data_IF_353099713418
#
_entry.id   IF_353099713418
#
_cell.length_a   1.000
_cell.length_b   1.000
_cell.length_c   1.000
_cell.angle_alpha   90.00
_cell.angle_beta   90.00
_cell.angle_gamma   90.00
#
_symmetry.space_group_name_H-M   'P 1'
#
loop_
_entity.id
_entity.type
_entity.pdbx_description
1 polymer ?
#
# COMPACT_ATOMS: atom_id res chain seq x y z
N UNK A 1 6.67 19.93 13.31
CA UNK A 1 7.73 18.90 13.89
C UNK A 1 8.77 19.63 14.31
N UNK A 2 10.20 19.33 14.23
CA UNK A 2 11.39 19.98 14.91
C UNK A 2 11.56 21.07 14.33
N UNK A 3 11.07 21.64 12.91
CA UNK A 3 11.08 23.33 12.59
C UNK A 3 10.12 24.04 13.24
N UNK A 4 9.11 23.70 14.15
CA UNK A 4 7.75 24.13 15.12
C UNK A 4 8.31 24.35 16.37
N UNK A 5 9.83 23.78 16.78
CA UNK A 5 10.49 23.31 17.86
C UNK A 5 9.80 22.56 18.99
N UNK A 6 8.93 21.16 18.49
CA UNK A 6 8.38 20.01 18.64
C UNK A 6 9.81 18.70 18.86
N UNK A 7 9.90 18.52 19.88
CA UNK A 7 10.88 17.33 20.25
C UNK A 7 10.44 16.21 19.77
N UNK A 8 11.35 15.33 19.12
CA UNK A 8 10.90 14.02 18.23
C UNK A 8 11.65 13.03 18.62
N UNK A 9 11.25 11.73 18.27
CA UNK A 9 11.92 10.34 18.57
C UNK A 9 11.72 9.25 16.83
N UNK A 10 13.01 9.49 16.13
CA UNK A 10 12.73 8.30 15.15
C UNK A 10 13.79 7.04 15.40
N UNK A 11 12.65 5.84 15.69
CA UNK A 11 13.33 4.47 15.88
C UNK A 11 13.64 3.68 13.96
N UNK A 12 14.71 3.69 13.62
CA UNK A 12 14.75 2.78 12.69
C UNK A 12 15.36 1.84 12.94
N UNK A 13 14.75 0.55 12.15
CA UNK A 13 15.35 -0.68 12.03
C UNK A 13 15.87 -1.31 10.90
N UNK A 14 15.47 -1.01 9.93
CA UNK A 14 16.49 -1.06 8.54
C UNK A 14 17.40 -0.41 8.08
N UNK A 15 17.88 0.66 8.61
CA UNK A 15 18.37 1.88 8.51
C UNK A 15 19.37 2.47 9.30
N UNK A 16 20.59 2.80 8.87
CA UNK A 16 21.36 3.13 9.92
C UNK A 16 21.57 4.68 10.31
N UNK A 17 21.11 5.08 11.61
CA UNK A 17 20.77 6.93 11.90
C UNK A 17 21.86 7.72 10.65
N UNK A 18 22.84 7.54 10.58
CA UNK A 18 23.97 7.81 9.60
C UNK A 18 23.06 7.78 8.08
N UNK A 19 22.63 6.96 8.00
CA UNK A 19 22.00 7.02 6.01
C UNK A 19 20.75 7.79 6.15
N UNK A 20 20.13 7.76 7.41
CA UNK A 20 18.75 8.33 7.32
C UNK A 20 19.23 10.14 7.20
N UNK A 21 20.16 10.52 7.72
CA UNK A 21 20.79 12.21 7.90
C UNK A 21 21.31 12.45 6.73
N UNK A 22 22.11 11.35 5.90
CA UNK A 22 22.24 11.69 4.35
C UNK A 22 21.43 11.77 3.38
N UNK A 23 20.53 10.60 3.54
CA UNK A 23 18.66 10.95 2.79
C UNK A 23 18.35 12.29 3.18
N UNK A 24 18.46 12.43 4.35
CA UNK A 24 17.76 13.35 4.52
C UNK A 24 18.39 14.73 3.92
N UNK A 25 19.24 14.94 4.26
CA UNK A 25 20.83 16.24 3.44
C UNK A 25 20.11 15.99 1.80
N UNK A 26 20.12 15.08 1.18
CA UNK A 26 19.81 14.80 -0.07
C UNK A 26 18.89 15.38 -0.62
N UNK A 27 17.35 15.39 0.55
CA UNK A 27 16.61 16.41 0.43
C UNK A 27 16.27 17.59 0.50
N UNK A 28 17.48 18.15 0.92
CA UNK A 28 17.78 19.45 1.71
C UNK A 28 17.35 20.07 3.17
N UNK A 29 17.01 18.48 4.02
CA UNK A 29 17.08 18.78 5.70
C UNK A 29 18.16 18.55 6.25
N UNK A 30 18.61 19.54 7.22
CA UNK A 30 19.51 19.37 7.60
C UNK A 30 19.29 18.86 9.02
N UNK A 31 19.07 17.52 9.69
CA UNK A 31 18.78 16.95 10.96
C UNK A 31 19.70 16.64 11.85
N UNK A 32 21.31 17.27 11.24
CA UNK A 32 22.43 17.70 12.22
C UNK A 32 22.26 18.57 13.22
N UNK A 33 21.65 19.89 13.28
CA UNK A 33 21.53 20.80 14.22
C UNK A 33 20.40 19.95 14.86
N UNK A 34 19.32 19.42 14.95
CA UNK A 34 18.32 19.41 15.78
C UNK A 34 18.60 17.93 16.49
N UNK A 35 19.97 16.70 16.02
CA UNK A 35 20.72 16.08 16.70
C UNK A 35 21.35 16.74 17.32
N UNK A 36 22.03 17.71 17.34
CA UNK A 36 22.76 18.39 18.06
C UNK A 36 22.50 18.95 19.94
N UNK A 37 21.32 19.42 18.79
CA UNK A 37 20.26 20.65 20.10
C UNK A 37 19.35 19.86 20.82
N UNK A 38 19.66 18.74 21.03
CA UNK A 38 18.64 16.94 21.48
C UNK A 38 17.14 17.79 21.27
N UNK A 39 17.04 17.90 20.04
CA UNK A 39 15.38 18.46 19.84
C UNK A 39 14.90 17.03 18.62
N UNK A 40 16.26 16.23 18.29
CA UNK A 40 15.82 14.75 17.95
C UNK A 40 16.47 13.85 17.81
N UNK A 41 15.87 12.60 18.58
CA UNK A 41 16.79 11.78 19.18
C UNK A 41 16.29 10.45 18.44
N UNK A 42 17.46 9.85 17.86
CA UNK A 42 17.23 8.60 16.62
C UNK A 42 17.84 7.46 17.29
N UNK A 43 17.42 6.08 17.57
CA UNK A 43 17.06 5.16 18.20
C UNK A 43 17.32 3.65 17.07
N UNK A 44 18.86 3.17 17.13
CA UNK A 44 19.04 1.82 16.26
C UNK A 44 18.47 0.73 16.72
N UNK A 45 16.99 0.09 16.10
CA UNK A 45 16.84 -1.11 16.41
C UNK A 45 17.43 -2.05 15.93
N UNK A 46 17.60 -2.47 14.24
CA UNK A 46 18.52 -2.99 14.02
C UNK A 46 19.64 -3.96 15.20
N UNK A 47 20.21 -3.75 15.89
CA UNK A 47 20.55 -4.51 16.54
C UNK A 47 20.08 -5.86 17.59
N UNK A 48 18.63 -5.42 18.11
CA UNK A 48 17.83 -6.39 18.74
C UNK A 48 17.06 -7.19 17.25
N UNK A 49 17.53 -7.32 16.08
CA UNK A 49 16.62 -8.31 15.45
C UNK A 49 17.67 -9.17 14.70
N UNK A 50 19.25 -8.66 14.86
CA UNK A 50 20.23 -9.31 14.42
C UNK A 50 21.13 -10.19 14.98
N UNK A 51 20.47 -10.68 15.98
CA UNK A 51 21.02 -11.27 17.24
C UNK A 51 21.52 -13.19 16.77
N UNK A 52 22.51 -13.59 17.25
CA UNK A 52 23.35 -14.24 16.73
C UNK A 52 23.11 -15.21 17.89
N UNK A 53 22.32 -16.10 17.93
CA UNK A 53 22.33 -17.19 18.75
C UNK A 53 21.26 -18.69 18.42
N UNK A 54 20.52 -18.78 17.13
CA UNK A 54 19.85 -19.50 16.90
C UNK A 54 18.30 -19.73 17.50
N UNK A 55 18.10 -19.32 19.14
CA UNK A 55 17.17 -18.30 19.45
C UNK A 55 16.07 -17.33 19.37
N UNK A 56 16.00 -17.29 18.34
CA UNK A 56 15.06 -16.11 18.31
C UNK A 56 14.23 -15.60 20.14
N UNK A 57 14.71 -14.50 20.08
CA UNK A 57 13.90 -14.22 21.48
C UNK A 57 12.78 -13.85 20.84
N UNK A 58 11.87 -14.14 21.63
CA UNK A 58 10.42 -13.23 21.06
C UNK A 58 10.19 -12.00 21.59
N UNK A 59 9.71 -11.25 20.75
CA UNK A 59 9.88 -9.92 20.68
C UNK A 59 8.59 -9.61 22.24
N UNK A 60 9.07 -9.07 23.28
CA UNK A 60 8.19 -8.56 24.12
C UNK A 60 7.77 -7.09 23.34
N UNK A 61 6.19 -7.41 23.21
CA UNK A 61 5.70 -5.73 22.75
C UNK A 61 5.94 -4.63 23.70
N UNK A 62 5.07 -5.04 24.76
CA UNK A 62 4.64 -4.08 25.94
C UNK A 62 6.26 -3.50 26.23
N UNK A 63 7.28 -4.78 26.78
CA UNK A 63 8.31 -4.28 27.45
C UNK A 63 9.29 -2.90 26.69
N UNK A 64 9.11 -3.22 25.15
CA UNK A 64 9.99 -2.62 24.09
C UNK A 64 9.01 -1.12 23.63
N UNK A 65 7.88 -1.18 23.56
CA UNK A 65 7.45 -0.11 24.11
C UNK A 65 7.38 0.74 25.16
N UNK A 66 7.21 0.17 26.19
CA UNK A 66 7.60 1.11 27.77
C UNK A 66 9.64 1.63 27.88
N UNK A 67 9.69 0.83 27.16
CA UNK A 67 11.23 1.07 27.02
C UNK A 67 11.65 2.42 25.90
N UNK A 68 10.95 2.22 24.93
CA UNK A 68 10.62 3.31 23.84
C UNK A 68 10.16 4.77 24.66
N UNK A 69 8.92 4.65 25.52
CA UNK A 69 8.24 5.43 26.18
C UNK A 69 9.06 6.25 27.50
N UNK A 70 10.09 5.34 27.69
CA UNK A 70 11.48 6.20 28.77
C UNK A 70 12.24 6.91 28.13
N UNK A 71 12.73 6.78 27.06
CA UNK A 71 13.26 7.64 25.98
C UNK A 71 12.36 9.05 25.57
N UNK A 72 11.25 8.54 25.40
CA UNK A 72 10.19 9.93 24.75
C UNK A 72 10.11 10.85 25.50
N UNK A 73 9.34 9.77 27.42
CA UNK A 73 9.08 11.05 28.31
C UNK A 73 10.36 11.62 28.82
N UNK A 74 12.18 10.75 28.62
CA UNK A 74 12.86 11.42 28.60
C UNK A 74 13.42 12.78 28.12
N UNK A 75 13.01 12.58 26.45
CA UNK A 75 13.70 13.54 25.58
C UNK A 75 12.31 14.89 25.78
N UNK A 76 11.27 14.60 26.19
CA UNK A 76 10.21 15.31 26.22
C UNK A 76 9.34 14.95 24.46
N UNK A 77 9.53 14.65 24.36
CA UNK A 77 9.30 14.32 22.21
C UNK A 77 7.63 14.45 22.41
N UNK A 78 7.03 15.05 21.14
CA UNK A 78 5.63 15.24 21.10
C UNK A 78 5.45 14.55 19.75
N UNK A 79 6.59 13.83 19.54
CA UNK A 79 6.32 13.05 17.93
C UNK A 79 7.31 12.22 17.84
N UNK A 80 6.39 10.58 17.44
CA UNK A 80 7.27 9.68 17.46
C UNK A 80 7.59 8.95 15.92
N UNK A 81 8.23 8.30 15.24
CA UNK A 81 8.42 7.97 14.11
C UNK A 81 9.02 6.61 14.44
N UNK A 82 8.35 5.56 13.89
CA UNK A 82 9.06 4.08 13.71
C UNK A 82 9.12 3.57 12.54
N UNK A 83 10.39 3.06 11.58
CA UNK A 83 10.81 3.16 10.58
C UNK A 83 11.49 1.70 10.25
N UNK A 84 10.87 0.95 9.50
CA UNK A 84 9.34 0.51 9.44
C UNK A 84 8.76 -0.38 10.64
N UNK A 85 7.47 -0.20 10.75
CA UNK A 85 7.66 -1.06 11.90
C UNK A 85 6.97 -2.28 11.93
N UNK A 86 6.97 -3.19 10.62
CA UNK A 86 7.15 -4.42 10.26
C UNK A 86 7.79 -5.37 11.51
N UNK A 87 9.24 -5.04 12.01
CA UNK A 87 9.83 -5.93 12.57
C UNK A 87 9.48 -6.28 13.98
N UNK A 88 8.29 -5.04 14.22
CA UNK A 88 7.82 -5.08 15.89
C UNK A 88 6.48 -5.93 15.93
N UNK A 89 6.22 -6.22 15.03
CA UNK A 89 4.81 -7.32 14.77
C UNK A 89 5.46 -8.51 14.26
N UNK A 90 6.51 -8.99 15.45
CA UNK A 90 6.62 -10.31 14.89
C UNK A 90 5.72 -11.53 14.02
N UNK A 91 5.88 -12.19 13.39
CA UNK A 91 5.00 -13.54 12.52
C UNK A 91 5.46 -14.72 12.89
N UNK A 92 4.42 -15.30 13.52
CA UNK A 92 4.95 -16.86 13.21
C UNK A 92 3.10 -17.29 12.69
N UNK A 93 2.27 -17.08 11.90
CA UNK A 93 1.14 -17.69 11.25
C UNK A 93 0.32 -16.24 11.24
N UNK A 94 -0.92 -16.04 10.21
CA UNK A 94 -1.29 -14.83 10.29
C UNK A 94 -2.63 -14.52 11.22
N UNK A 95 -2.74 -15.01 12.20
CA UNK A 95 -3.98 -14.64 13.26
C UNK A 95 -3.16 -13.68 14.42
N UNK A 96 -1.55 -14.59 14.68
CA UNK A 96 -0.89 -14.04 15.82
C UNK A 96 -0.18 -12.42 15.09
N UNK A 97 -0.45 -12.15 14.18
CA UNK A 97 -0.03 -11.23 13.33
C UNK A 97 -0.83 -9.59 13.78
N UNK A 98 -2.25 -10.46 13.90
CA UNK A 98 -3.25 -9.22 13.86
C UNK A 98 -3.27 -8.78 15.41
N UNK A 99 -2.99 -9.79 16.43
CA UNK A 99 -2.87 -9.60 17.88
C UNK A 99 -1.77 -8.89 18.46
N UNK A 100 -0.62 -9.25 17.56
CA UNK A 100 0.86 -8.64 17.63
C UNK A 100 0.27 -7.11 17.37
N UNK A 101 0.06 -7.01 16.44
CA UNK A 101 -0.04 -5.19 15.78
C UNK A 101 -1.42 -4.39 16.88
N UNK A 102 -2.47 -4.83 17.29
CA UNK A 102 -3.26 -4.76 18.36
C UNK A 102 -2.49 -4.33 19.31
N UNK A 103 -1.71 -5.12 19.75
CA UNK A 103 -1.46 -5.11 21.18
C UNK A 103 -0.06 -4.23 21.35
N UNK A 104 0.92 -3.75 19.87
CA UNK A 104 1.56 -2.61 20.00
C UNK A 104 0.75 -1.64 20.08
N UNK A 105 -0.32 -1.13 18.77
CA UNK A 105 -1.04 0.29 18.60
C UNK A 105 -1.64 0.58 20.05
N UNK A 106 -2.16 -0.61 20.94
CA UNK A 106 -2.87 -0.16 22.26
C UNK A 106 -1.76 0.00 23.30
N UNK A 107 -0.57 -0.72 23.23
CA UNK A 107 0.78 -0.14 24.07
C UNK A 107 1.30 0.41 23.79
N UNK A 108 1.47 1.50 22.55
CA UNK A 108 1.52 2.67 22.05
C UNK A 108 0.87 4.25 22.68
N UNK A 109 -0.59 3.50 22.48
CA UNK A 109 -1.40 4.61 23.02
C UNK A 109 -1.46 4.58 24.34
N UNK A 110 -1.27 3.73 25.12
CA UNK A 110 -1.37 3.73 26.67
C UNK A 110 -0.06 4.45 27.32
N UNK A 111 1.19 4.02 26.72
CA UNK A 111 2.58 4.66 27.12
C UNK A 111 2.80 5.69 26.23
N UNK A 112 2.41 6.48 25.05
CA UNK A 112 2.96 7.35 24.70
C UNK A 112 2.11 8.53 24.11
N UNK A 113 1.97 9.50 25.23
CA UNK A 113 0.77 11.28 24.62
C UNK A 113 1.70 11.93 23.47
N UNK A 114 2.26 11.14 22.77
CA UNK A 114 2.88 11.79 21.39
C UNK A 114 2.16 11.70 20.03
N UNK A 115 2.24 12.10 19.22
CA UNK A 115 2.10 11.64 18.09
C UNK A 115 2.66 10.92 16.73
N UNK A 116 2.19 9.66 16.65
CA UNK A 116 2.63 8.66 16.63
C UNK A 116 2.52 8.49 15.22
N UNK A 117 3.63 8.08 14.16
CA UNK A 117 3.79 7.50 12.64
C UNK A 117 4.56 6.29 12.79
N UNK A 118 3.52 5.40 12.21
CA UNK A 118 4.59 4.26 11.79
C UNK A 118 4.13 4.04 10.42
N UNK A 119 5.81 3.64 9.82
CA UNK A 119 5.86 3.09 8.29
C UNK A 119 5.70 1.87 7.98
N UNK A 120 4.97 1.53 6.85
CA UNK A 120 4.85 -0.13 6.51
C UNK A 120 5.10 -0.23 5.06
N UNK A 121 5.91 -0.71 4.78
CA UNK A 121 6.32 -1.17 2.91
C UNK A 121 5.37 -2.46 3.27
N UNK A 122 4.56 -1.70 2.11
CA UNK A 122 3.65 -2.78 0.82
C UNK A 122 4.43 -3.87 0.45
N UNK A 123 3.91 -4.87 -0.08
CA UNK A 123 4.64 -5.60 -1.14
C UNK A 123 3.63 -5.57 -2.33
N UNK A 124 3.10 -4.66 -2.19
CA UNK A 124 1.41 -4.72 -3.72
C UNK A 124 0.68 -5.60 -3.66
N UNK A 125 -0.67 -5.60 -3.53
CA UNK A 125 -1.55 -6.16 -3.88
C UNK A 125 -1.90 -6.93 -2.51
N UNK A 126 -2.86 -6.47 -1.52
CA UNK A 126 -4.02 -6.73 -0.30
C UNK A 126 -3.41 -6.29 1.68
N UNK A 127 -1.69 -6.39 1.65
CA UNK A 127 -0.99 -6.07 2.63
C UNK A 127 -1.81 -4.72 3.56
N UNK A 128 -2.24 -4.01 3.12
CA UNK A 128 -2.75 -2.65 3.83
C UNK A 128 -4.23 -2.48 4.27
N UNK A 129 -4.93 -3.85 3.87
CA UNK A 129 -6.52 -4.23 4.33
C UNK A 129 -6.33 -4.96 5.32
N UNK A 130 -5.00 -5.88 5.67
CA UNK A 130 -5.10 -5.91 7.10
C UNK A 130 -4.37 -4.96 8.14
N UNK A 131 -4.32 -3.94 7.55
CA UNK A 131 -3.73 -2.80 9.01
C UNK A 131 -5.01 -2.05 8.94
N UNK A 132 -6.12 -1.45 7.73
CA UNK A 132 -7.27 -0.69 8.04
C UNK A 132 -8.29 -1.17 9.32
N UNK A 133 -7.99 -2.76 9.28
CA UNK A 133 -8.86 -3.33 10.69
C UNK A 133 -8.20 -3.03 11.74
N UNK A 134 -6.84 -1.91 11.97
CA UNK A 134 -6.58 -1.70 13.00
C UNK A 134 -6.91 -0.70 14.15
N UNK A 135 -6.82 -0.28 15.26
CA UNK A 135 -7.47 0.79 16.05
C UNK A 135 -6.41 2.12 15.65
N UNK A 136 -5.90 2.26 14.66
CA UNK A 136 -5.07 3.09 14.22
C UNK A 136 -5.73 4.54 14.28
N UNK A 137 -5.61 5.62 14.60
CA UNK A 137 -6.53 6.57 14.41
C UNK A 137 -6.91 7.41 12.19
N UNK A 138 -5.73 7.10 12.14
CA UNK A 138 -5.32 7.62 10.54
C UNK A 138 -4.54 6.13 9.64
N UNK A 139 -4.69 6.35 8.21
CA UNK A 139 -4.13 5.68 7.54
C UNK A 139 -4.00 6.51 5.99
N UNK A 140 -2.52 6.43 5.97
CA UNK A 140 -2.27 7.76 4.89
C UNK A 140 -1.44 6.86 3.59
N UNK A 141 -2.09 6.15 2.42
CA UNK A 141 -1.39 5.71 1.84
C UNK A 141 -0.57 6.00 0.25
N UNK A 142 0.24 5.58 0.14
CA UNK A 142 1.84 5.92 -0.79
C UNK A 142 1.84 4.80 -1.51
N UNK A 143 1.67 5.29 -3.21
CA UNK A 143 1.35 4.21 -4.28
C UNK A 143 2.16 4.30 -5.51
N UNK A 144 2.92 3.26 -5.88
CA UNK A 144 3.37 3.88 -7.20
C UNK A 144 2.28 3.02 -8.26
N UNK A 145 1.32 3.57 -9.05
CA UNK A 145 0.70 3.53 -10.15
C UNK A 145 1.30 3.47 -11.47
N UNK A 146 0.82 2.18 -12.49
CA UNK A 146 1.23 2.29 -13.87
C UNK A 146 -0.11 3.32 -14.73
N UNK A 147 0.70 4.13 -15.25
CA UNK A 147 -0.46 4.95 -16.23
C UNK A 147 -0.06 4.93 -17.96
N UNK A 148 -0.68 5.11 -18.39
CA UNK A 148 -0.26 5.48 -20.27
C UNK A 148 0.82 6.54 -20.68
N UNK A 149 1.06 7.31 -19.38
CA UNK A 149 2.40 8.20 -19.45
C UNK A 149 3.65 7.76 -19.00
N UNK A 150 4.04 6.49 -18.25
CA UNK A 150 4.36 5.44 -17.36
C UNK A 150 3.67 5.93 -15.76
N UNK A 151 4.95 5.61 -15.02
CA UNK A 151 4.81 4.79 -13.41
C UNK A 151 4.77 6.62 -12.54
N UNK A 152 3.80 6.85 -12.00
CA UNK A 152 3.14 7.87 -11.12
C UNK A 152 3.12 7.45 -9.74
N UNK A 153 3.43 8.50 -8.42
CA UNK A 153 2.80 8.62 -7.31
C UNK A 153 1.73 9.07 -7.26
N UNK A 154 0.96 8.30 -6.15
CA UNK A 154 0.02 8.86 -5.78
C UNK A 154 -0.06 9.00 -4.11
N UNK A 155 -0.76 9.70 -3.46
CA UNK A 155 -1.03 9.89 -2.03
C UNK A 155 -2.65 9.64 -1.60
N UNK A 156 -3.10 9.26 -0.97
CA UNK A 156 -4.66 8.77 -0.43
C UNK A 156 -5.13 8.71 1.05
N UNK A 157 -5.31 9.40 1.52
CA UNK A 157 -5.76 9.50 2.89
C UNK A 157 -7.14 8.59 3.18
N UNK A 158 -6.71 7.45 3.89
CA UNK A 158 -7.72 6.46 3.52
C UNK A 158 -8.66 6.64 4.70
N UNK A 159 -8.42 6.80 5.44
CA UNK A 159 -8.89 6.87 6.91
C UNK A 159 -8.08 8.19 7.90
N UNK A 160 -9.09 8.45 8.40
CA UNK A 160 -8.48 9.65 9.57
C UNK A 160 -9.85 9.98 10.66
N UNK A 161 -9.77 9.55 11.56
CA UNK A 161 -10.50 9.43 12.94
C UNK A 161 -11.06 10.91 13.04
N UNK A 162 -12.15 11.40 13.44
CA UNK A 162 -12.53 12.64 13.81
C UNK A 162 -12.40 13.98 12.81
N UNK A 163 -12.20 13.61 11.79
CA UNK A 163 -11.51 14.88 10.26
C UNK A 163 -12.33 14.12 9.28
N UNK A 164 -12.69 15.41 8.57
CA UNK A 164 -12.85 14.96 7.43
C UNK A 164 -12.18 15.05 6.32
N UNK A 165 -12.24 13.65 5.68
CA UNK A 165 -11.07 13.60 4.72
C UNK A 165 -11.96 13.25 3.41
N UNK A 166 -11.02 14.01 1.90
CA UNK A 166 -11.60 13.69 0.67
C UNK A 166 -10.56 12.66 0.31
N UNK A 167 -11.80 11.44 -0.27
CA UNK A 167 -11.31 9.86 -0.94
C UNK A 167 -10.50 10.21 -2.07
N UNK A 168 -9.94 10.99 -2.42
CA UNK A 168 -9.33 11.13 -3.47
C UNK A 168 -7.64 10.73 -3.70
N UNK A 169 -7.34 10.10 -4.68
CA UNK A 169 -5.59 10.18 -5.02
C UNK A 169 -5.37 11.07 -5.19
N UNK A 170 -3.99 11.66 -5.04
CA UNK A 170 -3.62 12.82 -5.36
C UNK A 170 -2.19 12.48 -6.15
N UNK A 171 -1.70 13.09 -6.96
CA UNK A 171 -0.26 12.89 -7.44
C UNK A 171 0.12 13.45 -6.68
N UNK A 172 1.90 12.83 -6.51
CA UNK A 172 2.86 13.43 -5.95
C UNK A 172 4.18 13.04 -6.53
N UNK A 173 5.48 14.32 -6.18
CA UNK A 173 6.33 14.37 -7.01
C UNK A 173 7.56 14.30 -5.27
N UNK A 174 8.78 13.57 -5.87
CA UNK A 174 9.55 14.01 -4.94
C UNK A 174 10.62 14.86 -5.14
N UNK A 175 10.49 16.18 -4.35
CA UNK A 175 11.47 17.59 -5.21
C UNK A 175 12.66 18.10 -4.27
N UNK A 176 14.04 17.39 -4.67
CA UNK A 176 14.83 18.04 -3.88
C UNK A 176 15.13 19.45 -3.19
N UNK A 177 15.56 19.47 -2.26
CA UNK A 177 14.94 20.68 -1.39
C UNK A 177 13.07 20.96 -0.53
N UNK A 178 12.33 20.14 -1.14
CA UNK A 178 11.27 20.48 -0.84
C UNK A 178 10.57 19.41 -0.48
N UNK A 179 11.15 17.69 -0.09
CA UNK A 179 10.30 16.59 0.02
C UNK A 179 9.00 16.40 -1.12
N UNK A 180 8.19 15.86 -0.43
CA UNK A 180 6.80 15.52 -0.88
C UNK A 180 6.13 16.26 -1.27
N UNK A 181 5.85 16.83 -2.80
CA UNK A 181 5.05 18.19 -3.23
C UNK A 181 3.98 17.47 -3.95
N UNK A 182 2.63 17.64 -3.09
CA UNK A 182 1.27 17.26 -3.97
C UNK A 182 0.79 18.24 -4.78
N UNK A 183 0.22 17.18 -6.09
CA UNK A 183 0.10 18.02 -7.23
C UNK A 183 -1.50 18.66 -7.47
N UNK A 184 -1.74 20.23 -7.18
CA UNK A 184 -3.28 19.91 -7.37
C UNK A 184 -4.23 19.73 -7.67
N UNK A 185 -4.34 18.22 -8.69
CA UNK A 185 -5.35 17.75 -9.84
C UNK A 185 -4.65 16.77 -10.47
N UNK A 186 -5.26 15.58 -9.84
CA UNK A 186 -5.31 14.40 -11.33
C UNK A 186 -5.64 14.94 -12.63
N UNK A 187 -5.03 14.72 -13.67
CA UNK A 187 -5.60 15.07 -14.93
C UNK A 187 -6.33 14.07 -15.01
N UNK A 188 -8.04 15.00 -14.73
CA UNK A 188 -9.76 14.54 -15.25
C UNK A 188 -8.83 13.93 -16.71
N UNK A 189 -8.75 12.31 -16.94
CA UNK A 189 -8.91 11.71 -18.23
C UNK A 189 -10.41 12.78 -19.20
N UNK A 190 -10.14 13.52 -20.29
CA UNK A 190 -10.58 13.96 -21.26
C UNK A 190 -12.14 13.42 -21.25
N UNK A 191 -13.47 13.44 -20.41
CA UNK A 191 -14.69 13.07 -20.91
C UNK A 191 -14.43 11.97 -22.13
N UNK A 192 -14.23 11.09 -22.43
CA UNK A 192 -14.05 10.12 -23.44
C UNK A 192 -15.88 10.33 -23.91
N UNK A 193 -15.91 11.09 -24.86
CA UNK A 193 -16.90 11.54 -25.72
C UNK A 193 -18.02 9.80 -25.56
N UNK A 194 -19.16 10.05 -25.28
CA UNK A 194 -19.95 8.70 -25.48
C UNK A 194 -19.75 7.93 -27.17
N UNK A 195 -19.75 6.98 -27.02
CA UNK A 195 -19.48 6.27 -28.29
C UNK A 195 -20.82 6.94 -29.52
N UNK A 196 -20.52 7.75 -30.40
CA UNK A 196 -21.39 8.27 -31.43
C UNK A 196 -21.94 7.08 -31.87
N UNK A 197 -23.71 7.00 -31.79
CA UNK A 197 -24.14 6.16 -31.61
C UNK A 197 -24.45 5.93 -33.42
N UNK A 198 -24.17 4.46 -33.61
CA UNK A 198 -23.87 4.02 -35.23
C UNK A 198 -25.43 5.35 -35.42
N UNK A 199 -25.13 5.84 -36.99
CA UNK A 199 -26.12 6.85 -37.60
C UNK A 199 -26.89 5.35 -38.09
N UNK A 200 -28.64 5.68 -37.62
CA UNK A 200 -29.67 4.80 -38.16
C UNK A 200 -29.31 5.16 -39.65
N UNK A 201 -28.56 4.45 -40.47
CA UNK A 201 -28.90 3.91 -42.00
C UNK A 201 -30.19 3.44 -42.42
N UNK A 202 -31.33 4.29 -42.62
CA UNK A 202 -32.80 3.78 -43.16
C UNK A 202 -32.93 2.60 -43.72
N UNK A 203 -33.54 1.46 -43.75
CA UNK A 203 -33.21 0.38 -44.37
C UNK A 203 -33.42 0.11 -45.56
N UNK A 204 -32.63 -0.08 -46.53
CA UNK A 204 -33.43 -0.07 -47.90
C UNK A 204 -34.19 -0.94 -48.60
N UNK A 205 -35.27 -1.61 -48.87
CA UNK A 205 -36.02 -2.24 -48.99
C UNK A 205 -35.68 -3.50 -50.16
N UNK A 206 -35.33 -4.57 -49.18
CA UNK A 206 -35.07 -5.46 -50.29
C UNK A 206 -35.53 -5.99 -51.66
N UNK A 207 -34.15 -6.14 -52.41
CA UNK A 207 -34.39 -6.29 -53.70
C UNK A 207 -34.83 -7.74 -54.42
N UNK A 208 -35.65 -7.71 -55.28
CA UNK A 208 -36.73 -8.50 -55.57
C UNK A 208 -35.66 -10.24 -55.45
N UNK A 209 -36.04 -11.44 -55.15
CA UNK A 209 -35.31 -12.41 -55.11
C UNK A 209 -35.20 -13.48 -56.29
N UNK A 210 -34.21 -13.17 -57.22
CA UNK A 210 -33.83 -14.22 -58.61
C UNK A 210 -33.38 -15.49 -57.82
N UNK A 211 -34.35 -16.64 -58.55
CA UNK A 211 -33.95 -18.13 -57.88
C UNK A 211 -32.42 -18.23 -58.19
N UNK A 212 -31.63 -18.76 -57.56
CA UNK A 212 -30.13 -18.83 -58.06
C UNK A 212 -30.66 -20.63 -57.83
N UNK A 213 -29.61 -21.05 -59.11
CA UNK A 213 -29.68 -22.04 -59.44
C UNK A 213 -28.47 -22.86 -58.31
N UNK A 214 -28.23 -24.18 -57.99
CA UNK A 214 -27.22 -24.93 -57.46
C UNK A 214 -26.13 -24.43 -58.04
N UNK A 215 -24.78 -24.20 -57.27
CA UNK A 215 -23.47 -24.59 -57.29
C UNK A 215 -22.74 -25.18 -56.15
N UNK A 216 -21.76 -26.25 -56.86
CA UNK A 216 -20.99 -27.58 -56.35
C UNK A 216 -20.66 -26.94 -54.91
N UNK A 217 -20.44 -27.98 -54.40
CA UNK A 217 -19.39 -27.79 -52.87
C UNK A 217 -18.00 -27.52 -52.99
N UNK A 218 -17.86 -26.91 -52.73
CA UNK A 218 -16.11 -26.32 -51.96
C UNK A 218 -15.86 -27.41 -51.28
N UNK A 219 -14.43 -27.73 -51.03
CA UNK A 219 -13.34 -28.91 -50.31
C UNK A 219 -13.48 -28.08 -48.87
N UNK A 220 -13.25 -28.50 -47.38
CA UNK A 220 -12.98 -28.42 -46.37
C UNK A 220 -12.10 -28.27 -46.22
N UNK A 221 -11.07 -27.54 -45.63
CA UNK A 221 -9.58 -27.27 -44.99
C UNK A 221 -9.37 -27.58 -43.86
N UNK A 222 -8.77 -28.60 -43.26
CA UNK A 222 -8.44 -28.97 -42.23
C UNK A 222 -6.87 -28.60 -41.27
N UNK A 223 -7.47 -27.36 -41.41
CA UNK A 223 -5.69 -26.40 -40.48
C UNK A 223 -6.30 -25.51 -39.63
N UNK A 224 -7.23 -25.89 -38.41
CA UNK A 224 -7.07 -25.20 -37.61
C UNK A 224 -6.73 -25.60 -36.21
N UNK A 225 -5.44 -25.42 -35.45
CA UNK A 225 -5.08 -25.93 -34.53
C UNK A 225 -5.08 -25.73 -33.18
N UNK A 226 -6.28 -24.90 -32.91
CA UNK A 226 -6.97 -24.30 -31.61
C UNK A 226 -8.20 -24.90 -31.04
N UNK A 227 -8.35 -25.61 -30.10
CA UNK A 227 -9.91 -25.80 -29.38
C UNK A 227 -9.95 -24.85 -27.98
N UNK A 228 -11.38 -24.79 -28.48
CA UNK A 228 -11.41 -23.72 -27.25
C UNK A 228 -11.97 -24.22 -26.21
N UNK A 229 -11.55 -24.29 -25.02
CA UNK A 229 -11.93 -25.37 -23.75
C UNK A 229 -13.42 -24.68 -22.74
N UNK A 230 -14.11 -25.33 -23.25
CA UNK A 230 -15.64 -25.00 -22.37
C UNK A 230 -15.91 -25.76 -20.83
N UNK A 231 -15.91 -25.06 -20.13
CA UNK A 231 -16.64 -25.43 -18.69
C UNK A 231 -17.25 -26.20 -18.37
N UNK A 232 -18.58 -26.08 -19.19
CA UNK A 232 -19.83 -26.47 -19.16
C UNK A 232 -20.24 -27.94 -19.16
N UNK A 233 -19.45 -29.06 -19.92
CA UNK A 233 -19.02 -30.39 -20.14
C UNK A 233 -18.57 -31.31 -19.19
N UNK A 234 -18.20 -30.58 -18.32
CA UNK A 234 -17.34 -31.68 -17.48
C UNK A 234 -18.41 -31.69 -16.33
N UNK A 235 -19.30 -30.46 -15.88
CA UNK A 235 -19.80 -30.78 -14.69
C UNK A 235 -21.27 -31.63 -14.43
N UNK A 236 -21.48 -32.05 -15.98
CA UNK A 236 -22.82 -33.32 -15.76
C UNK A 236 -22.69 -34.51 -15.75
N UNK A 237 -21.34 -35.13 -15.58
CA UNK A 237 -21.29 -36.48 -15.57
C UNK A 237 -20.28 -37.23 -14.14
N UNK A 238 -21.06 -36.71 -13.28
CA UNK A 238 -20.99 -36.96 -11.89
C UNK A 238 -21.82 -36.91 -11.11
N UNK A 239 -23.00 -37.47 -10.97
CA UNK A 239 -24.05 -38.15 -10.43
C UNK A 239 -24.94 -39.12 -11.13
N UNK A 240 -24.19 -40.48 -10.80
CA UNK A 240 -25.43 -41.71 -10.97
C UNK A 240 -24.55 -42.81 -10.99
N UNK A 241 -23.93 -43.65 -10.24
CA UNK A 241 -24.40 -45.28 -9.68
C UNK A 241 -23.91 -45.50 -8.71
N UNK A 242 -24.80 -45.33 -7.77
CA UNK A 242 -24.96 -46.33 -6.47
C UNK A 242 -25.85 -47.01 -6.49
N UNK A 243 -25.63 -48.58 -7.26
CA UNK A 243 -26.56 -49.67 -7.27
C UNK A 243 -26.14 -51.22 -8.05
N UNK A 244 -25.59 -51.91 -6.79
CA UNK A 244 -24.98 -52.73 -6.79
C UNK A 244 -24.12 -53.22 -5.18
#
# INVERSE_FOLDING_TARGET
>A
GLMEGEKAVYVSVDDKPSDIVEQATSLGWDLMKYLADKHLLMLDAAPFFTGHGGMKKELDIPKTVADLASYVNRLGASRVVIDPVGPLVPSREGRHIRDNARTLIRSLREHLESTNILVLPSAGTGDVEEWEEYPVAGVIMLKLIQTPRGLMRTVLIRKMRATAVELTEHPFKIVGGKGIVIESTMPVAAPVAPPVAPEIVPAQPPAPVVAARPQPEAPVDDSNVFVAWNPIDEMGKKVTKKGA
#
